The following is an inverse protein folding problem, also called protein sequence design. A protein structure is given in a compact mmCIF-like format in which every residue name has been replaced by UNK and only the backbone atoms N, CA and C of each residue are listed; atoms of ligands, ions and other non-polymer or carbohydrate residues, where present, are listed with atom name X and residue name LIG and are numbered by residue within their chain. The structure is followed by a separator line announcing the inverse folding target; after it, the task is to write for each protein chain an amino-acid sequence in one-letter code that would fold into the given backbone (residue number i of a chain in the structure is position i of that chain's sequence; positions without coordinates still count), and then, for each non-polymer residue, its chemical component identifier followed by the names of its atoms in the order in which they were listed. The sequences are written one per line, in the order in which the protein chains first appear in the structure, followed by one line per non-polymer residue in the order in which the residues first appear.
data_IF_940806644453
#
_entry.id   IF_940806644453
#
_cell.length_a   1.000
_cell.length_b   1.000
_cell.length_c   1.000
_cell.angle_alpha   90.00
_cell.angle_beta   90.00
_cell.angle_gamma   90.00
#
_symmetry.space_group_name_H-M   'P 1'
#
loop_
_entity.id
_entity.type
_entity.pdbx_description
1 polymer ?
#
# COMPACT_ATOMS: atom_id res chain seq x y z
N UNK A 1 -21.02 -12.75 11.72
CA UNK A 1 -19.90 -11.52 10.92
C UNK A 1 -20.23 -10.50 10.31
N UNK A 2 -19.51 -9.80 11.33
CA UNK A 2 -19.79 -8.09 10.62
C UNK A 2 -18.74 -7.95 9.50
N UNK A 3 -19.29 -7.38 8.31
CA UNK A 3 -18.96 -6.97 6.79
C UNK A 3 -17.81 -5.84 7.92
N UNK A 4 -16.66 -5.60 7.52
CA UNK A 4 -15.70 -4.66 7.34
C UNK A 4 -15.73 -3.86 6.28
N UNK A 5 -16.20 -2.88 5.94
CA UNK A 5 -16.03 -1.66 4.46
C UNK A 5 -14.93 -1.53 4.45
N UNK A 6 -14.13 -2.06 3.58
CA UNK A 6 -12.83 -1.42 3.19
C UNK A 6 -13.47 -0.06 2.37
N UNK A 7 -12.78 0.88 2.60
CA UNK A 7 -12.50 2.28 2.07
C UNK A 7 -11.33 2.57 1.62
N UNK A 8 -11.07 2.74 0.30
CA UNK A 8 -10.15 3.40 -0.63
C UNK A 8 -9.96 5.26 -0.19
N UNK A 9 -9.11 5.10 0.47
CA UNK A 9 -8.93 7.04 0.57
C UNK A 9 -8.04 7.65 -0.74
N UNK A 10 -8.66 9.08 -0.77
CA UNK A 10 -7.92 10.13 -1.35
C UNK A 10 -6.25 9.96 -1.69
N UNK A 11 -5.36 9.79 -2.61
CA UNK A 11 -4.13 9.90 -2.66
C UNK A 11 -3.34 11.10 -3.13
N UNK A 12 -1.87 11.16 -1.68
CA UNK A 12 -1.10 12.53 -2.49
C UNK A 12 -0.57 12.42 -3.69
N UNK A 13 -0.65 11.52 -4.42
CA UNK A 13 -0.01 11.05 -5.15
C UNK A 13 -0.50 11.72 -6.82
N UNK A 14 -2.26 11.22 -6.51
CA UNK A 14 -3.11 11.58 -7.44
C UNK A 14 -4.31 12.37 -8.01
N UNK A 15 -4.34 13.60 -6.58
CA UNK A 15 -4.72 14.55 -6.55
C UNK A 15 -4.97 15.44 -7.95
N UNK A 16 -5.62 15.95 -8.35
CA UNK A 16 -6.08 16.24 -9.42
C UNK A 16 -5.43 16.36 -10.71
N UNK A 17 -4.49 16.40 -10.78
CA UNK A 17 -3.16 16.11 -11.60
C UNK A 17 -2.82 14.55 -12.41
N UNK A 18 -3.46 13.62 -12.19
CA UNK A 18 -2.97 12.45 -12.58
C UNK A 18 -1.49 11.61 -12.29
N UNK A 19 -0.85 10.82 -12.80
CA UNK A 19 0.43 10.07 -12.22
C UNK A 19 1.53 11.21 -12.61
N UNK A 20 1.08 11.98 -13.55
CA UNK A 20 2.55 13.50 -13.78
C UNK A 20 2.60 14.01 -12.55
N UNK A 21 1.45 14.04 -12.01
CA UNK A 21 1.64 14.91 -10.03
C UNK A 21 2.85 14.36 -9.47
N UNK A 22 3.17 13.35 -9.70
CA UNK A 22 4.40 12.61 -8.79
C UNK A 22 5.32 12.97 -8.85
N UNK A 23 5.66 14.24 -10.07
CA UNK A 23 6.92 14.90 -9.89
C UNK A 23 6.65 16.42 -9.51
N UNK A 24 5.28 16.43 -9.74
CA UNK A 24 5.12 18.17 -9.21
C UNK A 24 5.10 18.31 -7.35
N UNK A 25 5.72 19.27 -6.81
CA UNK A 25 5.43 19.71 -5.48
C UNK A 25 4.05 20.31 -5.56
N UNK A 26 3.81 19.66 -3.96
CA UNK A 26 2.17 20.23 -3.61
C UNK A 26 2.34 21.87 -3.55
N UNK A 27 1.26 22.50 -3.92
CA UNK A 27 1.51 23.90 -3.47
C UNK A 27 0.85 23.62 -1.82
N UNK A 28 0.45 24.97 -1.38
CA UNK A 28 0.02 25.19 0.04
C UNK A 28 -1.42 24.81 0.22
N UNK A 29 -2.43 25.18 -0.79
CA UNK A 29 -3.42 24.73 -0.35
C UNK A 29 -3.82 23.35 -0.90
N UNK A 30 -3.00 22.72 -1.71
CA UNK A 30 -3.34 21.26 -1.52
C UNK A 30 -2.48 20.27 -0.34
N UNK A 31 -1.70 20.86 0.05
CA UNK A 31 -1.88 20.54 1.80
C UNK A 31 -2.50 20.76 2.79
N UNK A 32 -3.07 21.71 2.72
CA UNK A 32 -4.49 22.24 3.79
C UNK A 32 -5.20 21.72 3.55
N UNK A 33 -5.87 21.52 1.71
CA UNK A 33 -6.73 20.45 1.13
C UNK A 33 -6.92 18.53 2.02
N UNK A 34 -5.59 18.24 1.72
CA UNK A 34 -5.43 16.98 2.36
C UNK A 34 -5.67 17.02 4.11
N UNK A 35 -5.04 17.92 4.57
CA UNK A 35 -5.34 17.84 6.01
C UNK A 35 -6.59 18.09 6.11
N UNK A 36 -7.47 19.06 6.37
CA UNK A 36 -8.84 19.48 6.15
C UNK A 36 -9.69 17.42 5.63
N UNK A 37 -9.30 17.71 5.17
CA UNK A 37 -10.06 15.89 4.59
C UNK A 37 -9.46 14.99 5.57
N UNK A 38 -8.88 14.85 5.91
CA UNK A 38 -8.49 13.67 6.86
C UNK A 38 -8.97 13.80 8.10
N UNK A 39 -8.67 15.26 8.41
CA UNK A 39 -9.60 15.53 9.58
C UNK A 39 -11.20 15.25 9.42
N UNK A 40 -11.64 15.67 8.22
CA UNK A 40 -13.44 15.37 7.93
C UNK A 40 -13.39 13.98 8.29
N UNK A 41 -12.75 13.10 7.64
CA UNK A 41 -12.68 11.35 7.62
C UNK A 41 -12.49 11.26 8.83
N UNK A 42 -11.59 11.20 9.83
CA UNK A 42 -11.46 11.26 10.92
C UNK A 42 -12.31 11.56 12.09
N UNK A 43 -12.99 12.47 12.28
CA UNK A 43 -14.11 13.00 12.60
C UNK A 43 -15.58 12.17 11.89
N UNK A 44 -15.61 11.87 10.81
CA UNK A 44 -16.75 10.98 10.04
C UNK A 44 -16.51 9.72 10.63
N UNK A 45 -15.08 8.62 10.30
CA UNK A 45 -14.76 7.64 11.32
C UNK A 45 -15.68 7.16 12.52
N UNK A 46 -15.06 8.12 13.47
CA UNK A 46 -15.58 8.14 14.90
C UNK A 46 -14.79 7.43 15.73
N UNK A 47 -15.79 6.37 16.32
CA UNK A 47 -15.44 5.74 16.97
C UNK A 47 -15.89 3.81 16.00
N UNK A 48 -15.88 3.73 14.63
CA UNK A 48 -16.43 3.12 13.90
C UNK A 48 -15.21 1.61 13.80
N UNK A 49 -16.02 0.52 13.74
CA UNK A 49 -14.80 0.07 13.32
C UNK A 49 -14.39 -0.30 11.89
N UNK A 50 -12.93 -0.09 11.46
CA UNK A 50 -12.32 -0.03 10.02
C UNK A 50 -11.34 -0.50 9.90
N UNK A 51 -10.93 -1.38 8.56
CA UNK A 51 -9.70 -1.61 8.27
C UNK A 51 -9.21 -0.53 7.10
N UNK A 52 -7.99 -0.23 7.45
CA UNK A 52 -7.67 1.15 6.37
C UNK A 52 -5.96 0.73 5.93
N UNK A 53 -6.36 0.28 4.48
CA UNK A 53 -5.00 0.73 4.05
C UNK A 53 -4.97 2.58 3.56
N UNK A 54 -3.62 3.04 3.76
CA UNK A 54 -3.77 4.37 3.93
C UNK A 54 -2.57 4.74 2.75
N UNK A 55 -2.77 5.56 1.90
CA UNK A 55 -2.32 6.01 1.15
C UNK A 55 -1.38 4.72 0.20
N UNK A 56 -2.16 4.06 -0.59
CA UNK A 56 -1.83 3.17 -1.64
C UNK A 56 -0.97 3.90 -2.58
N UNK A 57 0.03 3.27 -3.44
CA UNK A 57 1.44 4.15 -4.15
C UNK A 57 1.95 5.11 -3.13
N UNK A 58 2.16 4.43 -1.69
CA UNK A 58 3.00 5.20 -1.32
C UNK A 58 4.54 5.46 -1.21
N UNK A 59 4.90 4.69 -2.24
CA UNK A 59 6.10 4.26 -2.81
C UNK A 59 6.69 5.79 -4.16
N UNK A 60 5.45 5.91 -4.64
CA UNK A 60 5.04 7.09 -5.66
C UNK A 60 5.55 7.91 -5.01
N UNK A 61 4.94 8.62 -3.76
CA UNK A 61 5.32 9.38 -3.44
C UNK A 61 6.93 9.29 -2.76
N UNK A 62 6.96 8.35 -1.90
CA UNK A 62 8.30 8.51 -0.97
C UNK A 62 9.52 8.53 -2.91
N UNK A 63 9.26 8.21 -3.89
CA UNK A 63 10.08 8.46 -5.08
C UNK A 63 9.69 9.65 -5.65
N UNK A 64 8.87 10.39 -5.38
CA UNK A 64 8.37 11.41 -6.38
C UNK A 64 8.86 12.79 -5.73
N UNK A 65 8.19 14.12 -6.67
CA UNK A 65 8.96 15.55 -6.28
C UNK A 65 8.37 15.65 -4.26
N UNK A 66 9.49 16.35 -3.38
CA UNK A 66 9.53 16.78 -2.40
C UNK A 66 8.81 15.89 -1.49
N UNK A 67 9.50 14.62 -1.33
CA UNK A 67 9.36 13.28 -0.28
C UNK A 67 8.83 13.40 0.98
N UNK A 68 9.79 14.83 1.56
CA UNK A 68 9.91 15.21 2.95
C UNK A 68 8.39 15.80 3.28
N UNK A 69 8.08 16.59 2.45
CA UNK A 69 6.76 16.68 2.52
C UNK A 69 5.24 15.66 2.91
N UNK A 70 5.42 14.67 1.48
CA UNK A 70 4.45 13.96 1.23
C UNK A 70 4.64 12.91 2.68
N UNK A 71 5.97 12.40 2.87
CA UNK A 71 6.02 11.82 4.14
C UNK A 71 4.93 12.20 5.94
N UNK A 72 5.40 13.46 5.64
CA UNK A 72 5.06 13.96 7.07
C UNK A 72 3.21 14.57 6.86
N UNK A 73 2.81 14.13 5.69
CA UNK A 73 1.23 14.41 5.16
C UNK A 73 0.55 12.68 5.55
N UNK A 74 1.63 12.14 5.54
CA UNK A 74 1.16 10.25 5.40
C UNK A 74 0.92 10.69 7.01
N UNK A 75 2.27 11.19 7.66
CA UNK A 75 2.80 10.69 9.18
C UNK A 75 1.37 11.14 9.80
N UNK A 76 0.82 12.35 8.97
CA UNK A 76 -0.20 13.43 9.94
C UNK A 76 -1.81 12.58 9.97
N UNK A 77 -2.19 11.79 8.60
CA UNK A 77 -2.93 10.83 8.76
C UNK A 77 -2.83 9.44 9.24
N UNK A 78 -2.07 8.85 9.52
CA UNK A 78 -1.94 7.83 10.05
C UNK A 78 -1.95 8.30 11.78
N UNK A 79 -1.00 9.38 12.43
CA UNK A 79 -1.68 9.93 13.67
C UNK A 79 -2.93 10.29 13.64
N UNK A 80 -3.73 10.89 12.60
CA UNK A 80 -4.76 11.85 12.93
C UNK A 80 -5.63 10.51 12.93
N UNK A 81 -5.72 9.50 12.09
CA UNK A 81 -6.80 8.29 11.92
C UNK A 81 -6.55 7.43 13.19
N UNK A 82 -5.32 7.02 13.94
CA UNK A 82 -4.89 6.24 15.22
C UNK A 82 -5.84 6.75 16.03
N UNK A 83 -6.10 7.94 16.22
CA UNK A 83 -7.13 8.17 17.44
C UNK A 83 -8.10 7.18 17.53
N UNK A 84 -9.07 6.81 16.58
CA UNK A 84 -9.57 5.95 16.64
C UNK A 84 -9.20 4.15 17.31
N UNK A 85 -9.36 4.33 18.28
CA UNK A 85 -9.11 2.80 18.96
C UNK A 85 -9.78 1.54 18.34
N UNK A 86 -10.75 1.85 17.39
CA UNK A 86 -11.66 0.75 16.86
C UNK A 86 -11.06 0.69 15.24
N UNK A 87 -9.88 1.51 14.77
CA UNK A 87 -9.30 1.38 13.41
C UNK A 87 -8.24 0.48 13.21
N UNK A 88 -8.00 -0.47 12.48
CA UNK A 88 -6.88 -0.86 12.22
C UNK A 88 -6.04 -0.04 11.14
N UNK A 89 -5.26 0.48 11.25
CA UNK A 89 -4.63 1.42 9.88
C UNK A 89 -3.25 0.85 10.15
N UNK A 90 -3.16 0.25 8.13
CA UNK A 90 -1.71 0.07 7.57
C UNK A 90 -1.59 0.75 7.06
N UNK A 91 -0.42 1.29 6.49
CA UNK A 91 0.37 2.40 5.46
C UNK A 91 0.73 1.28 4.20
N UNK A 92 0.79 1.93 3.05
CA UNK A 92 1.33 1.27 2.36
C UNK A 92 2.57 1.39 1.91
N UNK A 93 3.26 -0.35 1.87
CA UNK A 93 4.38 -0.68 2.35
C UNK A 93 5.13 -0.76 0.81
N UNK A 94 4.30 -0.96 -0.06
CA UNK A 94 5.01 -0.91 -1.49
C UNK A 94 4.75 -2.33 -2.08
N UNK A 95 5.75 -3.28 -2.80
CA UNK A 95 5.52 -4.41 -3.35
C UNK A 95 6.45 -5.33 -3.44
N UNK A 96 6.73 -6.27 -3.37
CA UNK A 96 8.08 -7.42 -3.26
C UNK A 96 9.22 -7.23 -4.34
N UNK A 97 8.24 -6.74 -5.83
CA UNK A 97 9.07 -6.89 -6.61
C UNK A 97 9.37 -4.99 -7.53
N UNK A 98 9.35 -3.79 -6.36
CA UNK A 98 9.72 -2.54 -6.22
C UNK A 98 10.77 -1.71 -5.54
N UNK A 99 10.26 -2.13 -4.30
CA UNK A 99 11.53 -1.13 -3.26
C UNK A 99 12.10 -2.05 -2.76
N UNK A 100 13.39 -1.75 -2.67
CA UNK A 100 14.16 -2.48 -1.35
C UNK A 100 13.86 -2.62 -0.22
N UNK A 101 14.14 -3.51 0.45
CA UNK A 101 13.64 -3.78 2.10
C UNK A 101 14.24 -2.18 3.25
N UNK A 102 15.46 -2.20 2.77
CA UNK A 102 15.70 -0.88 3.28
C UNK A 102 14.85 0.73 2.93
N UNK A 103 14.70 0.94 1.90
CA UNK A 103 13.65 1.68 1.09
C UNK A 103 12.26 1.56 1.42
N UNK A 104 11.65 0.59 1.53
CA UNK A 104 10.35 0.49 2.11
C UNK A 104 10.73 1.25 3.71
N UNK A 105 11.14 0.15 4.59
CA UNK A 105 11.92 0.38 5.89
C UNK A 105 11.53 1.92 6.14
N UNK A 106 12.60 2.26 5.58
CA UNK A 106 13.04 4.16 5.67
C UNK A 106 11.75 4.74 5.45
N UNK A 107 10.85 4.65 4.43
CA UNK A 107 9.62 5.23 4.29
C UNK A 107 8.18 5.23 4.76
N UNK A 108 8.31 3.97 5.23
CA UNK A 108 7.37 3.22 6.57
C UNK A 108 7.50 4.41 7.95
N UNK A 109 9.04 4.30 8.12
CA UNK A 109 9.67 5.21 9.27
C UNK A 109 8.93 6.61 9.25
N UNK A 110 9.33 7.38 8.28
CA UNK A 110 8.94 8.88 7.96
C UNK A 110 7.45 8.77 7.53
N UNK A 111 6.67 8.46 7.34
CA UNK A 111 5.23 8.08 6.67
C UNK A 111 4.47 7.92 8.02
N UNK A 112 5.48 7.17 9.62
CA UNK A 112 4.67 7.18 10.60
C UNK A 112 3.97 6.15 10.83
N UNK A 113 4.76 4.54 10.84
CA UNK A 113 4.42 3.55 11.44
C UNK A 113 4.95 3.28 12.53
N UNK A 114 4.74 4.02 13.55
CA UNK A 114 4.70 4.13 14.57
C UNK A 114 3.09 4.33 15.38
N UNK A 115 2.17 4.66 14.59
CA UNK A 115 1.26 5.28 15.12
C UNK A 115 0.01 4.32 14.47
N UNK A 116 0.70 3.30 13.75
CA UNK A 116 -0.57 2.69 12.81
C UNK A 116 -0.12 0.83 13.09
N UNK A 117 -0.83 -0.12 13.21
CA UNK A 117 -0.50 -1.69 13.00
C UNK A 117 0.32 -2.01 12.23
N UNK A 118 1.31 -1.63 11.36
CA UNK A 118 1.91 -2.08 10.54
C UNK A 118 1.97 -1.23 8.88
N UNK A 119 1.67 -2.43 7.86
CA UNK A 119 1.73 -1.79 6.55
C UNK A 119 1.13 -2.89 5.64
N UNK A 120 0.76 -2.34 4.11
CA UNK A 120 0.25 -3.30 3.62
C UNK A 120 0.53 -3.56 1.97
N UNK A 121 0.70 -4.62 1.51
CA UNK A 121 1.64 -4.60 0.57
C UNK A 121 0.54 -5.33 -0.62
N UNK A 122 1.20 -5.57 -1.63
CA UNK A 122 0.51 -5.97 -2.97
C UNK A 122 -0.98 -4.96 -3.60
N UNK A 123 -0.77 -3.70 -3.03
CA UNK A 123 -2.04 -3.04 -2.95
C UNK A 123 -2.08 -2.52 -4.25
N UNK A 124 -0.88 -2.29 -5.19
CA UNK A 124 -1.01 -1.66 -6.68
C UNK A 124 -0.28 -2.64 -7.39
N UNK A 125 0.68 -3.36 -7.77
CA UNK A 125 1.21 -4.66 -8.02
C UNK A 125 0.30 -5.68 -8.21
N UNK A 126 0.78 -6.76 -9.06
CA UNK A 126 -0.25 -8.24 -9.70
C UNK A 126 1.93 -8.81 -9.32
N UNK A 127 2.43 -9.00 -7.89
CA UNK A 127 3.03 -9.28 -7.40
C UNK A 127 2.90 -11.17 -7.11
N UNK A 128 3.59 -12.28 -6.86
CA UNK A 128 3.50 -13.25 -6.28
C UNK A 128 3.21 -12.73 -4.79
N UNK A 129 2.29 -14.01 -4.39
CA UNK A 129 2.04 -13.66 -2.98
C UNK A 129 2.97 -13.81 -2.18
N UNK A 130 3.51 -14.94 -2.44
CA UNK A 130 4.97 -15.81 -1.56
C UNK A 130 5.90 -14.72 -1.30
N UNK A 131 6.27 -14.00 -2.52
CA UNK A 131 7.21 -13.08 -2.67
C UNK A 131 6.93 -11.66 -1.72
N UNK A 132 5.40 -11.04 -1.98
CA UNK A 132 5.05 -10.23 -1.21
C UNK A 132 5.64 -10.57 0.59
N UNK A 133 4.91 -11.81 1.42
CA UNK A 133 5.37 -12.47 2.41
C UNK A 133 6.41 -12.47 2.47
N UNK A 134 7.65 -12.86 1.66
CA UNK A 134 8.90 -12.84 2.29
C UNK A 134 9.63 -11.81 2.08
N UNK A 135 8.96 -10.29 1.65
CA UNK A 135 9.38 -9.30 1.69
C UNK A 135 8.86 -8.49 2.65
N UNK A 136 7.46 -8.65 3.15
CA UNK A 136 7.15 -8.40 4.16
C UNK A 136 7.43 -8.87 5.85
N UNK A 137 8.27 -10.01 5.19
CA UNK A 137 8.99 -10.69 7.33
C UNK A 137 10.28 -9.82 6.88
N UNK A 138 11.10 -9.45 6.34
CA UNK A 138 12.51 -8.76 5.89
C UNK A 138 12.25 -7.32 6.43
N UNK A 139 11.62 -6.41 5.88
CA UNK A 139 10.29 -5.18 6.65
C UNK A 139 10.54 -5.75 7.62
N UNK A 140 9.34 -6.60 8.66
CA UNK A 140 9.16 -6.37 10.03
C UNK A 140 10.15 -6.40 10.73
N UNK A 141 11.33 -7.05 10.31
CA UNK A 141 12.36 -7.62 11.12
C UNK A 141 13.03 -6.11 10.70
N UNK A 142 13.92 -5.35 9.64
CA UNK A 142 14.33 -4.71 9.87
C UNK A 142 13.20 -3.23 10.42
N UNK A 143 12.02 -3.30 10.68
CA UNK A 143 11.45 -2.22 11.43
C UNK A 143 11.84 -2.36 13.09
N UNK A 144 11.74 -3.66 13.45
CA UNK A 144 11.77 -3.95 15.18
C UNK A 144 13.48 -3.54 15.33
N UNK A 145 14.57 -4.03 14.37
CA UNK A 145 15.91 -4.00 14.40
C UNK A 145 15.74 -1.78 14.51
N UNK A 146 14.85 -1.21 13.90
CA UNK A 146 15.17 0.42 13.74
C UNK A 146 14.47 0.76 15.07
N UNK A 147 13.52 0.04 16.19
CA UNK A 147 12.82 0.15 17.64
C UNK A 147 11.26 0.57 17.08
N UNK A 148 10.93 -0.25 15.93
CA UNK A 148 9.87 -0.59 16.03
C UNK A 148 8.94 -2.06 16.04
N UNK A 149 9.53 -2.72 17.18
CA UNK A 149 9.05 -4.08 17.55
C UNK A 149 7.43 -4.08 17.36
N UNK A 150 7.03 -5.64 16.26
CA UNK A 150 5.54 -5.65 16.23
C UNK A 150 4.48 -4.88 15.68
N UNK A 151 5.20 -4.81 14.71
CA UNK A 151 4.33 -4.57 13.55
C UNK A 151 4.00 -5.40 12.21
N UNK A 152 2.96 -5.36 12.01
CA UNK A 152 2.11 -6.36 11.27
C UNK A 152 2.17 -6.27 9.88
N UNK A 153 1.60 -6.76 8.45
CA UNK A 153 1.71 -6.62 7.53
C UNK A 153 0.34 -7.37 7.01
N UNK A 154 -0.70 -6.93 6.34
CA UNK A 154 -1.39 -7.70 5.60
C UNK A 154 -0.80 -7.19 3.61
N UNK A 155 -1.54 -8.64 3.01
CA UNK A 155 -1.17 -8.66 1.99
C UNK A 155 -2.75 -8.46 0.99
N UNK A 156 -2.55 -8.02 -0.09
CA UNK A 156 -3.54 -8.01 -0.98
C UNK A 156 -3.60 -9.11 -1.97
N UNK A 157 -4.84 -9.91 -2.13
CA UNK A 157 -4.33 -11.16 -2.78
C UNK A 157 -5.50 -11.15 -3.96
N UNK A 158 -6.22 -10.12 -4.01
CA UNK A 158 -7.65 -9.92 -4.91
C UNK A 158 -7.05 -10.01 -6.58
N UNK A 159 -5.82 -9.68 -6.87
CA UNK A 159 -5.59 -9.79 -8.47
C UNK A 159 -4.29 -10.84 -8.85
N UNK A 160 -4.07 -11.55 -7.58
CA UNK A 160 -2.53 -12.36 -8.07
C UNK A 160 -2.64 -14.00 -8.63
N UNK A 161 -4.22 -14.19 -9.08
CA UNK A 161 -4.42 -15.77 -9.47
C UNK A 161 -3.39 -15.65 -10.52
N UNK A 162 -2.90 -14.99 -11.73
CA UNK A 162 -1.89 -15.78 -12.71
C UNK A 162 -0.57 -14.44 -12.37
N UNK A 163 0.08 -14.57 -11.22
CA UNK A 163 1.31 -13.36 -10.61
C UNK A 163 1.87 -12.67 -11.63
N UNK A 164 2.50 -11.17 -11.87
CA UNK A 164 3.69 -11.10 -12.73
C UNK A 164 4.05 -9.92 -12.17
N UNK A 165 5.76 -9.47 -12.28
CA UNK A 165 6.50 -8.26 -11.65
C UNK A 165 6.22 -7.34 -12.97
N UNK A 166 6.08 -5.63 -12.49
CA UNK A 166 6.34 -4.82 -13.98
C UNK A 166 7.53 -5.03 -14.66
N UNK A 167 8.64 -6.10 -14.26
CA UNK A 167 10.06 -5.78 -15.29
C UNK A 167 9.12 -6.69 -16.81
N UNK A 168 8.32 -8.52 -15.87
CA UNK A 168 7.53 -8.90 -17.12
C UNK A 168 6.13 -8.23 -17.60
N UNK A 169 5.64 -7.30 -17.07
CA UNK A 169 4.72 -7.10 -17.90
C UNK A 169 5.42 -5.95 -18.99
N UNK A 170 6.40 -4.83 -18.40
CA UNK A 170 7.12 -4.04 -19.83
C UNK A 170 7.73 -4.75 -20.72
N UNK A 171 8.19 -6.29 -20.57
CA UNK A 171 8.90 -7.19 -21.61
C UNK A 171 8.08 -7.46 -22.49
N UNK A 172 6.84 -7.73 -22.17
CA UNK A 172 5.39 -8.27 -23.21
C UNK A 172 5.04 -6.77 -23.18
N UNK A 173 4.44 -6.01 -22.91
CA UNK A 173 3.33 -4.96 -23.53
C UNK A 173 4.75 -3.78 -23.16
N UNK A 174 5.46 -3.20 -23.80
CA UNK A 174 6.52 -2.09 -23.71
C UNK A 174 6.13 -0.46 -24.31
N UNK A 175 4.52 -0.46 -24.47
CA UNK A 175 3.97 0.76 -24.49
C UNK A 175 2.96 0.26 -23.61
N UNK A 176 2.09 -0.73 -22.91
CA UNK A 176 1.33 -0.93 -21.84
C UNK A 176 1.36 -0.02 -20.27
N UNK A 177 0.63 0.38 -19.74
CA UNK A 177 0.72 0.94 -18.73
C UNK A 177 0.32 -0.61 -16.96
N UNK A 178 1.26 -0.39 -16.16
CA UNK A 178 1.18 -1.36 -15.68
C UNK A 178 0.22 -1.59 -14.47
N UNK A 179 0.01 -0.05 -14.33
CA UNK A 179 -0.91 0.08 -12.93
C UNK A 179 -2.22 0.06 -13.45
N UNK A 180 -2.21 -0.20 -14.89
CA UNK A 180 -3.86 -0.38 -15.43
C UNK A 180 -3.57 -1.70 -16.61
N UNK A 181 -3.46 -2.95 -15.99
CA UNK A 181 -2.97 -3.85 -17.09
C UNK A 181 -4.55 -4.70 -16.90
N UNK A 182 -4.49 -5.03 -18.27
CA UNK A 182 -5.86 -5.52 -18.26
C UNK A 182 -6.07 -6.73 -17.99
N UNK A 183 -7.16 -7.42 -17.53
CA UNK A 183 -7.90 -8.53 -17.00
C UNK A 183 -7.72 -9.74 -17.84
N UNK A 184 -7.36 -10.67 -18.15
CA UNK A 184 -7.46 -11.75 -18.26
C UNK A 184 -8.55 -12.17 -18.99
N UNK A 185 -8.81 -12.39 -20.51
CA UNK A 185 -9.94 -13.05 -21.12
C UNK A 185 -10.28 -14.04 -21.27
N UNK A 186 -9.32 -14.71 -21.41
CA UNK A 186 -9.08 -16.10 -21.61
C UNK A 186 -7.95 -16.90 -20.39
N UNK A 187 -8.89 -18.91 -20.33
CA UNK A 187 -8.05 -19.18 -19.58
C UNK A 187 -6.35 -19.77 -20.11
N UNK A 188 -5.07 -19.55 -19.41
CA UNK A 188 -3.87 -19.94 -20.02
C UNK A 188 -3.33 -18.12 -20.26
N UNK A 189 -3.75 -17.24 -20.48
CA UNK A 189 -3.26 -16.18 -20.52
C UNK A 189 -2.90 -15.60 -19.10
N UNK A 190 -1.35 -14.50 -19.43
CA UNK A 190 -0.04 -14.25 -18.93
C UNK A 190 0.21 -13.12 -18.58
N UNK A 191 0.06 -12.46 -17.26
CA UNK A 191 0.99 -10.76 -17.53
C UNK A 191 -0.25 -9.78 -18.17
N UNK A 192 -1.74 -10.41 -17.37
CA UNK A 192 -3.24 -9.67 -17.02
C UNK A 192 -3.88 -10.39 -15.73
N UNK A 193 -4.26 -8.80 -15.67
CA UNK A 193 -5.49 -9.48 -14.01
C UNK A 193 -6.29 -10.89 -13.91
N UNK A 194 -5.56 -11.56 -13.13
CA UNK A 194 -6.27 -12.56 -12.59
C UNK A 194 -7.29 -12.50 -11.49
N UNK A 195 -8.28 -12.29 -11.08
CA UNK A 195 -9.08 -12.47 -10.00
C UNK A 195 -8.47 -13.71 -8.81
N UNK A 196 -8.45 -13.09 -7.79
CA UNK A 196 -8.05 -14.09 -6.48
C UNK A 196 -6.34 -14.32 -6.57
N UNK A 197 -5.98 -15.40 -5.35
CA UNK A 197 -4.42 -15.78 -4.97
C UNK A 197 -4.41 -16.64 -6.31
N UNK A 198 -3.15 -16.94 -6.95
CA UNK A 198 -2.54 -18.91 -7.34
C UNK A 198 -3.02 -19.45 -6.25
N UNK A 199 -3.79 -20.71 -6.70
CA UNK A 199 -4.28 -21.72 -6.05
C UNK A 199 -3.02 -21.92 -5.91
N UNK A 200 -2.87 -21.68 -4.02
CA UNK A 200 -1.96 -21.87 -3.62
C UNK A 200 -1.78 -23.14 -2.85
N UNK A 201 -0.74 -23.75 -3.26
CA UNK A 201 0.21 -25.02 -3.13
C UNK A 201 0.64 -25.17 -1.46
N UNK A 202 -0.21 -25.87 -0.80
CA UNK A 202 0.59 -26.06 0.34
C UNK A 202 1.38 -25.07 1.49
N UNK A 203 1.00 -24.07 1.54
CA UNK A 203 0.96 -23.72 3.41
C UNK A 203 -0.05 -24.96 4.27
N UNK A 204 0.96 -25.85 4.29
CA UNK A 204 0.23 -26.58 5.69
C UNK A 204 0.12 -25.39 6.83
N UNK A 205 -1.17 -25.55 7.26
CA UNK A 205 -1.56 -25.01 8.72
C UNK A 205 -0.69 -25.84 9.59
N UNK A 206 0.64 -25.58 9.86
CA UNK A 206 1.27 -26.46 11.04
C UNK A 206 0.17 -26.24 12.30
N UNK A 207 -0.70 -27.21 13.04
CA UNK A 207 -1.24 -27.28 13.85
C UNK A 207 -0.55 -26.90 15.07
N UNK A 208 -1.16 -25.84 15.40
CA UNK A 208 -0.64 -25.78 16.91
C UNK A 208 -0.96 -26.70 18.11
#
# INVERSE_FOLDING_TARGET
MTRTSGFSWPYLGYSPRGEDARQIPLTDAEVNNYRAWIDAAANALGQTKALIVLEPDLAVNFKGANPPLKMQLARYAAQRLSQNPNAAIYLDGSDGDWLTVPEATSMLIQAGVQYVRGFALGATHYADVGQNLAFGEQVSAMLAGCGYPGKHYVVDTSDTGAPFTWKQYYAAHPRGVFDNAEVCTARGQTRCITLGSAADHSHGCGTC
#
